data_IF_425009552538
#
_entry.id   IF_425009552538
#
_cell.length_a   1.000
_cell.length_b   1.000
_cell.length_c   1.000
_cell.angle_alpha   90.00
_cell.angle_beta   90.00
_cell.angle_gamma   90.00
#
_symmetry.space_group_name_H-M   'P 1'
#
loop_
_entity.id
_entity.type
_entity.pdbx_description
1 polymer ?
#
# COMPACT_ATOMS: atom_id res chain seq x y z
N UNK A 1 22.80 -16.72 -18.06
CA UNK A 1 23.05 -17.21 -16.64
C UNK A 1 22.76 -16.42 -14.83
N UNK A 2 22.00 -16.91 -14.09
CA UNK A 2 21.85 -16.13 -12.74
C UNK A 2 23.00 -16.60 -12.27
N UNK A 3 22.90 -15.13 -11.34
CA UNK A 3 24.11 -15.47 -10.28
C UNK A 3 23.54 -15.85 -8.92
N UNK A 4 23.99 -16.47 -7.98
CA UNK A 4 23.88 -16.90 -6.61
C UNK A 4 23.57 -15.52 -5.92
N UNK A 5 22.46 -15.04 -4.92
CA UNK A 5 22.44 -13.92 -4.75
C UNK A 5 23.26 -13.43 -3.56
N UNK A 6 24.34 -14.80 -3.10
CA UNK A 6 25.60 -13.96 -2.53
C UNK A 6 26.74 -13.24 -3.51
N UNK A 7 26.28 -12.96 -4.52
CA UNK A 7 27.53 -12.24 -5.64
C UNK A 7 26.57 -10.95 -6.14
N UNK A 8 25.64 -10.67 -5.21
CA UNK A 8 24.72 -9.13 -5.90
C UNK A 8 25.42 -8.25 -5.51
N UNK A 9 26.36 -8.30 -4.13
CA UNK A 9 27.00 -6.80 -3.63
C UNK A 9 28.25 -6.34 -4.36
N UNK A 10 28.39 -7.83 -5.34
CA UNK A 10 29.50 -6.93 -6.08
C UNK A 10 29.09 -6.48 -7.45
N UNK A 11 27.57 -6.06 -7.85
CA UNK A 11 26.86 -5.22 -8.86
C UNK A 11 26.92 -3.84 -8.15
N UNK A 12 27.40 -2.92 -9.16
CA UNK A 12 27.13 -1.38 -8.28
C UNK A 12 25.55 -1.51 -8.93
N UNK A 13 25.04 -1.74 -9.83
CA UNK A 13 23.57 -1.36 -9.78
C UNK A 13 22.85 -1.70 -9.56
N UNK A 14 22.75 -3.43 -8.26
CA UNK A 14 21.83 -3.64 -7.40
C UNK A 14 22.47 -2.61 -5.90
N UNK A 15 23.75 -2.46 -5.07
CA UNK A 15 23.74 -1.55 -4.37
C UNK A 15 22.98 -0.31 -4.78
N UNK A 16 23.22 0.59 -5.19
CA UNK A 16 22.60 1.76 -5.89
C UNK A 16 20.85 1.44 -5.54
N UNK A 17 20.10 0.30 -6.11
CA UNK A 17 18.87 0.26 -6.14
C UNK A 17 18.36 -0.01 -5.13
N UNK A 18 19.50 -1.06 -4.34
CA UNK A 18 19.06 -1.49 -3.22
C UNK A 18 18.97 -0.53 -1.64
N UNK A 19 20.12 0.55 -2.04
CA UNK A 19 20.40 1.86 -1.29
C UNK A 19 18.60 2.90 -1.47
N UNK A 20 18.30 2.70 -2.39
CA UNK A 20 16.86 3.32 -2.87
C UNK A 20 15.94 2.60 -2.37
N UNK A 21 15.87 1.79 -2.48
CA UNK A 21 14.40 1.04 -1.92
C UNK A 21 14.56 1.26 -0.44
N UNK A 22 15.83 0.54 0.09
CA UNK A 22 15.78 1.14 1.62
C UNK A 22 15.44 2.31 1.90
N UNK A 23 15.97 3.22 1.27
CA UNK A 23 15.74 4.41 2.00
C UNK A 23 13.92 5.30 1.57
N UNK A 24 13.35 4.30 0.38
CA UNK A 24 12.04 4.55 0.30
C UNK A 24 11.16 4.22 1.63
N UNK A 25 10.57 4.94 1.58
CA UNK A 25 9.59 4.97 3.38
C UNK A 25 8.16 3.93 2.68
N UNK A 26 8.27 2.24 3.45
CA UNK A 26 7.38 1.68 3.08
C UNK A 26 6.14 2.29 3.36
N UNK A 27 5.48 3.14 2.77
CA UNK A 27 4.17 3.55 3.93
C UNK A 27 3.11 2.48 3.66
N UNK A 28 3.28 1.83 4.58
CA UNK A 28 1.74 1.53 4.86
C UNK A 28 0.50 2.31 5.09
N UNK A 29 0.48 3.45 4.42
CA UNK A 29 -0.15 4.51 5.08
C UNK A 29 -1.73 4.46 4.24
N UNK A 30 -1.70 3.35 3.29
CA UNK A 30 -2.85 2.72 2.04
C UNK A 30 -3.44 1.54 3.20
N UNK A 31 -2.77 1.08 4.04
CA UNK A 31 -3.59 -0.06 4.90
C UNK A 31 -3.96 0.25 6.46
N UNK A 32 -3.00 1.62 6.69
CA UNK A 32 -3.69 2.71 8.08
C UNK A 32 -4.67 3.13 7.91
N UNK A 33 -4.47 4.06 6.73
CA UNK A 33 -5.65 4.88 6.29
C UNK A 33 -7.11 3.78 5.85
N UNK A 34 -6.92 2.45 5.66
CA UNK A 34 -8.09 1.39 5.84
C UNK A 34 -8.47 1.25 7.01
N UNK A 35 -7.55 0.67 8.14
CA UNK A 35 -7.86 0.11 9.38
C UNK A 35 -8.68 1.49 9.85
N UNK A 36 -8.20 2.87 9.63
CA UNK A 36 -8.44 3.86 10.40
C UNK A 36 -10.24 4.28 10.09
N UNK A 37 -10.31 4.25 8.82
CA UNK A 37 -11.36 3.99 8.10
C UNK A 37 -12.64 3.05 8.62
N UNK A 38 -12.38 2.17 8.63
CA UNK A 38 -13.45 1.20 9.32
C UNK A 38 -13.73 1.32 10.50
N UNK A 39 -12.55 1.38 11.29
CA UNK A 39 -12.54 1.89 12.89
C UNK A 39 -13.26 2.83 13.01
N UNK A 40 -13.23 4.07 12.31
CA UNK A 40 -13.87 5.32 12.36
C UNK A 40 -15.54 5.16 12.17
N UNK A 41 -15.69 4.61 11.06
CA UNK A 41 -17.13 4.21 11.37
C UNK A 41 -17.57 2.97 11.71
N UNK A 42 -17.05 2.11 12.56
CA UNK A 42 -17.41 0.95 12.78
C UNK A 42 -18.92 0.84 14.45
N UNK A 43 -18.88 1.93 14.67
CA UNK A 43 -19.82 2.68 15.72
C UNK A 43 -21.50 2.83 14.87
N UNK A 44 -21.04 3.41 13.70
CA UNK A 44 -22.06 3.08 12.60
C UNK A 44 -23.02 2.48 12.08
N UNK A 45 -22.50 0.87 12.47
CA UNK A 45 -22.54 -0.40 11.81
C UNK A 45 -23.57 -1.07 13.17
N UNK A 46 -24.72 -1.57 13.24
CA UNK A 46 -25.46 -2.23 13.67
C UNK A 46 -25.49 -3.64 14.09
N UNK A 47 -25.09 -4.16 12.95
CA UNK A 47 -25.27 -5.83 12.44
C UNK A 47 -24.16 -5.88 11.37
N UNK A 48 -23.97 -7.02 11.42
CA UNK A 48 -23.05 -7.97 10.23
C UNK A 48 -23.19 -7.74 9.36
N UNK A 49 -24.45 -7.44 8.32
CA UNK A 49 -24.64 -7.41 7.04
C UNK A 49 -24.16 -5.76 7.18
N UNK A 50 -24.59 -4.86 7.55
CA UNK A 50 -23.80 -3.73 7.40
C UNK A 50 -22.50 -3.42 7.83
N UNK A 51 -21.49 -3.97 8.61
CA UNK A 51 -20.55 -4.23 8.82
C UNK A 51 -19.40 -4.92 7.20
N UNK A 52 -20.39 -6.15 6.85
CA UNK A 52 -19.91 -6.41 5.87
C UNK A 52 -20.00 -5.54 4.45
N UNK A 53 -20.74 -4.79 4.40
CA UNK A 53 -21.02 -3.61 3.39
C UNK A 53 -20.14 -2.24 3.88
N UNK A 54 -20.22 -1.95 4.92
CA UNK A 54 -18.93 -1.32 5.68
C UNK A 54 -17.49 -1.54 4.83
N UNK A 55 -16.83 -2.88 4.57
CA UNK A 55 -15.78 -3.21 4.31
C UNK A 55 -15.63 -2.96 2.92
N UNK A 56 -16.92 -3.49 1.88
CA UNK A 56 -17.07 -3.48 0.46
C UNK A 56 -16.85 -1.79 0.04
N UNK A 57 -17.50 -1.12 0.74
CA UNK A 57 -17.33 0.44 0.21
C UNK A 57 -15.54 0.60 1.03
N UNK A 58 -15.05 0.97 2.24
CA UNK A 58 -13.57 1.07 2.22
C UNK A 58 -12.73 0.68 1.27
N UNK A 59 -12.91 -0.34 0.61
CA UNK A 59 -12.39 -1.05 -0.48
C UNK A 59 -12.32 -0.66 -1.80
N UNK A 60 -13.87 -0.30 -2.02
CA UNK A 60 -13.70 0.58 -3.26
C UNK A 60 -13.30 1.94 -3.25
N UNK A 61 -13.05 2.61 -1.93
CA UNK A 61 -12.56 3.83 -1.88
C UNK A 61 -10.85 4.08 -1.92
N UNK A 62 -10.83 2.90 -1.14
CA UNK A 62 -9.24 2.30 -1.43
C UNK A 62 -8.42 2.61 -2.67
N UNK A 63 -9.22 1.42 -3.52
CA UNK A 63 -8.81 1.52 -4.97
C UNK A 63 -9.39 2.93 -5.85
N UNK A 64 -9.95 3.50 -5.84
CA UNK A 64 -9.79 4.93 -6.37
C UNK A 64 -9.34 5.54 -6.08
N UNK A 65 -8.77 6.27 -4.17
CA UNK A 65 -7.87 7.18 -3.89
C UNK A 65 -6.32 6.16 -4.67
N UNK A 66 -6.23 5.36 -4.48
CA UNK A 66 -4.97 4.72 -5.31
C UNK A 66 -4.23 4.87 -7.18
N UNK A 67 -6.02 5.10 -7.75
CA UNK A 67 -5.76 5.13 -8.83
C UNK A 67 -5.68 7.08 -9.22
N UNK A 68 -6.21 7.92 -8.53
CA UNK A 68 -6.08 9.37 -8.27
C UNK A 68 -4.73 9.65 -8.26
N UNK A 69 -4.24 9.42 -7.24
CA UNK A 69 -2.96 9.71 -6.62
C UNK A 69 -2.05 9.11 -7.70
N UNK A 70 -1.91 7.90 -9.00
CA UNK A 70 -0.99 8.22 -10.09
C UNK A 70 -1.21 8.98 -11.17
N UNK A 71 -2.51 9.53 -11.14
CA UNK A 71 -2.68 10.87 -12.39
C UNK A 71 -2.03 12.03 -11.96
N UNK A 72 -1.78 12.88 -10.75
CA UNK A 72 -1.23 14.05 -10.07
C UNK A 72 0.23 13.66 -10.47
N UNK A 73 1.08 12.46 -10.60
CA UNK A 73 2.59 12.38 -10.68
C UNK A 73 2.95 12.22 -11.89
N UNK A 74 1.80 12.38 -13.06
CA UNK A 74 2.55 11.97 -14.87
C UNK A 74 1.82 13.03 -15.48
N UNK A 75 1.93 14.19 -14.92
CA UNK A 75 0.91 15.62 -15.43
C UNK A 75 2.12 16.52 -15.63
#
# INVERSE_FOLDING_TARGET
MQFESSHWEKFEDYRFLRDIINGMEVVNDSAERGVKLITDFRNVVHNEEQQQFLLQVVENHRQQVSLNGRKEQLG
#
